data_IF_534758170778
#
_entry.id   IF_534758170778
#
_cell.length_a   1.000
_cell.length_b   1.000
_cell.length_c   1.000
_cell.angle_alpha   90.00
_cell.angle_beta   90.00
_cell.angle_gamma   90.00
#
_symmetry.space_group_name_H-M   'P 1'
#
loop_
_entity.id
_entity.type
_entity.pdbx_description
1 polymer ?
#
# COMPACT_ATOMS: atom_id res chain seq x y z
N UNK A 1 25.56 -22.05 18.94
CA UNK A 1 24.29 -21.16 19.35
C UNK A 1 23.19 -21.92 18.93
N UNK A 2 21.88 -22.20 20.20
CA UNK A 2 20.87 -23.05 19.82
C UNK A 2 19.65 -21.77 19.19
N UNK A 3 19.00 -21.88 18.35
CA UNK A 3 18.23 -20.87 17.54
C UNK A 3 16.86 -21.52 18.30
N UNK A 4 16.26 -20.37 19.22
CA UNK A 4 15.08 -20.69 20.26
C UNK A 4 13.90 -20.69 18.87
N UNK A 5 13.40 -22.40 18.82
CA UNK A 5 12.67 -22.39 18.06
C UNK A 5 11.48 -22.12 17.50
N UNK A 6 10.70 -21.00 18.60
CA UNK A 6 9.92 -19.95 18.58
C UNK A 6 10.28 -18.74 17.99
N UNK A 7 11.04 -18.44 17.70
CA UNK A 7 11.14 -16.85 17.51
C UNK A 7 12.64 -16.93 16.07
N UNK A 8 12.92 -18.09 15.99
CA UNK A 8 14.08 -18.09 14.34
C UNK A 8 13.10 -18.10 12.98
N UNK A 9 12.22 -19.02 13.11
CA UNK A 9 11.24 -19.23 11.93
C UNK A 9 10.30 -18.31 11.57
N UNK A 10 9.52 -17.61 12.39
CA UNK A 10 8.45 -17.10 12.15
C UNK A 10 8.96 -16.05 11.63
N UNK A 11 10.65 -15.15 11.62
CA UNK A 11 11.08 -13.65 11.43
C UNK A 11 11.74 -14.10 10.28
N UNK A 12 12.28 -15.46 9.84
CA UNK A 12 12.72 -15.07 8.42
C UNK A 12 12.11 -15.80 7.14
N UNK A 13 10.93 -16.25 7.73
CA UNK A 13 10.08 -17.15 6.80
C UNK A 13 8.78 -16.12 6.04
N UNK A 14 9.01 -14.77 6.58
CA UNK A 14 7.58 -14.14 6.49
C UNK A 14 7.93 -12.36 6.55
N UNK A 15 9.50 -11.94 6.60
CA UNK A 15 9.73 -10.68 5.93
C UNK A 15 9.55 -10.65 4.61
N UNK A 16 8.61 -9.75 4.44
CA UNK A 16 8.27 -9.36 3.07
C UNK A 16 9.60 -8.61 2.63
N UNK A 17 10.00 -9.38 1.41
CA UNK A 17 11.28 -8.42 0.63
C UNK A 17 10.75 -7.01 -0.58
N UNK A 18 10.99 -6.44 -0.80
CA UNK A 18 10.89 -5.48 -1.87
C UNK A 18 11.92 -5.74 -3.13
N UNK A 19 11.71 -6.01 -3.58
CA UNK A 19 12.52 -6.19 -5.19
C UNK A 19 13.02 -5.04 -5.18
N UNK A 20 14.66 -5.43 -5.72
CA UNK A 20 15.87 -4.71 -5.59
C UNK A 20 15.10 -3.12 -6.82
N UNK A 21 14.68 -3.71 -8.14
CA UNK A 21 14.57 -3.12 -8.97
C UNK A 21 13.11 -1.66 -8.28
N UNK A 22 12.51 -1.78 -7.64
CA UNK A 22 11.70 -0.60 -7.10
C UNK A 22 12.12 0.64 -6.54
N UNK A 23 12.08 1.41 -7.01
CA UNK A 23 12.87 3.08 -6.70
C UNK A 23 11.81 3.75 -5.73
N UNK A 24 12.53 4.35 -4.36
CA UNK A 24 11.53 4.86 -3.87
C UNK A 24 11.32 6.46 -4.42
N UNK A 25 10.18 6.77 -4.63
CA UNK A 25 9.68 7.95 -4.52
C UNK A 25 9.54 9.14 -4.39
N UNK A 26 8.80 8.79 -3.07
CA UNK A 26 8.27 10.14 -2.15
C UNK A 26 8.53 9.26 -0.62
N UNK A 27 8.55 10.35 0.25
CA UNK A 27 8.67 9.80 2.05
C UNK A 27 7.94 10.75 2.26
N UNK A 28 6.91 10.57 2.62
CA UNK A 28 6.01 11.74 3.62
C UNK A 28 5.85 10.97 5.07
N UNK A 29 6.38 11.74 5.50
CA UNK A 29 6.72 12.07 7.55
C UNK A 29 6.04 13.31 8.11
N UNK A 30 5.07 12.47 9.11
CA UNK A 30 5.01 13.50 10.03
C UNK A 30 4.86 12.91 11.43
N UNK A 31 5.13 13.27 12.49
CA UNK A 31 4.75 13.64 13.56
C UNK A 31 4.60 11.89 14.18
N UNK A 32 3.47 11.54 13.93
CA UNK A 32 3.07 10.37 14.75
C UNK A 32 2.78 8.94 13.63
N UNK A 33 3.09 9.36 12.46
CA UNK A 33 2.74 8.57 10.81
C UNK A 33 3.27 8.46 9.77
N UNK A 34 3.62 7.64 8.84
CA UNK A 34 4.77 7.55 7.59
C UNK A 34 4.09 7.09 6.15
N UNK A 35 4.12 7.67 5.37
CA UNK A 35 4.13 6.66 3.82
C UNK A 35 5.26 6.94 3.11
N UNK A 36 5.72 5.21 2.96
CA UNK A 36 6.57 5.99 1.74
C UNK A 36 6.23 5.22 0.65
N UNK A 37 6.45 5.74 -0.90
CA UNK A 37 6.17 5.28 -1.72
C UNK A 37 7.13 4.95 -2.65
N UNK A 38 6.98 3.99 -3.50
CA UNK A 38 7.72 3.33 -4.50
C UNK A 38 7.10 3.07 -5.67
N UNK A 39 8.11 2.55 -6.81
CA UNK A 39 7.46 2.48 -7.95
C UNK A 39 8.39 1.26 -8.73
N UNK A 40 7.30 0.64 -9.59
CA UNK A 40 8.65 -0.44 -10.64
C UNK A 40 9.12 0.26 -11.93
N UNK A 41 10.55 -0.26 -12.64
CA UNK A 41 10.84 0.37 -13.79
C UNK A 41 9.77 0.25 -14.45
N UNK A 42 9.03 0.19 -14.54
CA UNK A 42 7.59 -0.19 -15.85
C UNK A 42 6.74 1.22 -15.69
N UNK A 43 6.67 1.33 -14.57
CA UNK A 43 5.70 2.82 -13.46
C UNK A 43 4.25 2.17 -13.67
N UNK A 44 3.70 1.02 -13.45
CA UNK A 44 3.03 0.02 -13.88
C UNK A 44 2.44 -0.33 -12.13
N UNK A 45 2.78 0.12 -11.18
CA UNK A 45 2.47 -0.07 -9.84
C UNK A 45 2.97 1.31 -8.91
N UNK A 46 2.69 1.65 -8.60
CA UNK A 46 2.49 2.27 -7.38
C UNK A 46 2.53 1.53 -5.85
N UNK A 47 3.49 1.46 -5.22
CA UNK A 47 3.39 0.52 -3.87
C UNK A 47 3.58 1.52 -2.39
N UNK A 48 2.67 1.81 -1.57
CA UNK A 48 3.46 2.56 -0.86
C UNK A 48 3.39 1.49 1.00
N UNK A 49 3.79 2.17 1.61
CA UNK A 49 4.10 1.30 3.16
C UNK A 49 3.76 2.64 3.93
N UNK A 50 2.02 2.20 4.57
CA UNK A 50 2.40 2.75 5.54
C UNK A 50 2.01 2.65 6.97
N UNK A 51 2.68 3.34 7.67
CA UNK A 51 3.05 2.96 9.28
C UNK A 51 2.44 4.19 10.46
N UNK A 52 2.00 3.55 11.46
CA UNK A 52 1.76 5.00 12.82
C UNK A 52 0.39 5.24 12.55
N UNK A 53 0.48 6.35 12.57
CA UNK A 53 -1.05 7.08 12.59
C UNK A 53 -1.05 7.58 11.57
N UNK A 54 -2.53 7.23 10.88
CA UNK A 54 -2.82 7.69 9.36
C UNK A 54 -3.59 9.34 9.78
N UNK A 55 -3.15 10.43 9.65
CA UNK A 55 -3.93 11.44 9.65
C UNK A 55 -4.73 12.09 8.92
N UNK A 56 -5.63 13.16 8.39
CA UNK A 56 -5.90 13.39 7.20
C UNK A 56 -5.21 14.14 6.67
N UNK A 57 -4.53 14.89 7.36
CA UNK A 57 -2.99 15.65 6.83
C UNK A 57 -1.96 14.76 5.86
N UNK A 58 -1.68 13.80 6.39
CA UNK A 58 -0.96 13.10 5.78
C UNK A 58 -1.11 12.04 4.55
N UNK A 59 -2.85 11.80 4.48
CA UNK A 59 -3.73 10.91 3.68
C UNK A 59 -3.83 12.24 2.33
N UNK A 60 -4.10 13.57 2.93
CA UNK A 60 -4.36 14.47 1.78
C UNK A 60 -2.67 14.36 0.86
N UNK A 61 -1.75 14.13 1.70
CA UNK A 61 -0.20 14.50 0.79
C UNK A 61 -0.27 13.09 0.23
N UNK A 62 -0.59 12.08 0.62
CA UNK A 62 -0.48 10.56 -0.17
C UNK A 62 -1.33 10.66 -1.58
N UNK A 63 -2.38 11.39 -1.19
CA UNK A 63 -3.81 11.49 -2.28
C UNK A 63 -3.18 12.47 -3.60
N UNK A 64 -2.55 13.60 -2.81
CA UNK A 64 -1.92 14.95 -4.12
C UNK A 64 -1.01 13.65 -4.81
N UNK A 65 -0.03 13.41 -4.13
CA UNK A 65 1.32 12.59 -4.74
C UNK A 65 0.55 11.60 -5.59
N UNK A 66 -0.56 10.44 -5.30
CA UNK A 66 -1.21 10.03 -6.15
C UNK A 66 -1.51 10.37 -7.63
N UNK A 67 -2.25 12.17 -7.33
CA UNK A 67 -3.18 12.44 -8.50
C UNK A 67 -1.98 12.87 -9.23
N UNK A 68 -0.95 13.45 -8.70
CA UNK A 68 0.34 13.60 -9.57
C UNK A 68 1.00 12.88 -10.03
N UNK A 69 1.13 11.59 -9.85
CA UNK A 69 1.45 10.12 -10.35
C UNK A 69 1.11 9.84 -11.23
N UNK A 70 -0.72 9.70 -11.03
CA UNK A 70 -1.49 9.22 -12.67
C UNK A 70 -1.51 10.42 -13.82
N UNK A 71 -1.60 11.55 -13.73
CA UNK A 71 -1.16 12.86 -14.31
C UNK A 71 0.01 12.34 -14.98
N UNK A 72 1.00 11.96 -14.49
CA UNK A 72 2.10 11.71 -15.50
C UNK A 72 2.19 10.23 -16.26
N UNK A 73 1.13 9.30 -16.16
CA UNK A 73 1.40 8.35 -16.72
C UNK A 73 0.26 8.48 -18.23
N UNK A 74 0.32 7.14 -18.72
CA UNK A 74 0.23 7.39 -20.26
C UNK A 74 -0.54 5.79 -19.96
N UNK A 75 -0.50 4.99 -19.47
CA UNK A 75 -1.02 3.54 -19.64
C UNK A 75 -1.36 3.03 -18.54
N UNK A 76 -2.66 2.02 -17.98
CA UNK A 76 -3.25 2.16 -17.12
C UNK A 76 -2.10 1.47 -15.65
N UNK A 77 -2.04 2.14 -14.53
CA UNK A 77 -1.08 1.65 -13.43
C UNK A 77 -2.31 1.19 -12.26
N UNK A 78 -1.55 0.78 -10.90
CA UNK A 78 -2.18 -0.11 -10.18
C UNK A 78 -1.90 0.67 -9.47
N UNK A 79 -2.23 1.37 -7.88
CA UNK A 79 -1.92 1.46 -6.41
C UNK A 79 -1.98 0.38 -5.51
N UNK A 80 -1.01 -0.28 -4.58
CA UNK A 80 -1.06 -1.44 -3.73
C UNK A 80 -0.30 -0.35 -2.29
N UNK A 81 -1.25 -0.61 -1.49
CA UNK A 81 -1.08 -0.29 -0.22
C UNK A 81 -0.73 -1.00 0.67
N UNK A 82 0.01 -1.11 1.38
CA UNK A 82 0.45 -2.32 2.97
C UNK A 82 0.32 -1.54 4.11
N UNK A 83 -0.82 -2.01 4.51
CA UNK A 83 -1.25 -1.72 5.91
C UNK A 83 -0.59 -2.11 6.94
N UNK A 84 0.10 -3.25 6.98
CA UNK A 84 0.92 -3.97 8.47
C UNK A 84 1.18 -3.35 9.36
N UNK A 85 1.79 -1.86 8.83
CA UNK A 85 2.58 -1.39 10.09
C UNK A 85 1.50 -0.01 10.88
N UNK A 86 0.23 -0.46 9.90
CA UNK A 86 -0.72 1.08 10.34
C UNK A 86 -1.48 0.44 11.68
N UNK A 87 -1.22 1.68 12.75
CA UNK A 87 -1.93 1.29 14.26
C UNK A 87 -3.00 1.84 14.18
N UNK A 88 -3.68 2.90 13.59
CA UNK A 88 -4.58 3.80 13.69
C UNK A 88 -4.63 4.54 12.51
N UNK A 89 -6.03 4.68 11.81
CA UNK A 89 -6.37 5.46 11.13
C UNK A 89 -7.47 6.75 11.45
N UNK A 90 -7.40 8.35 10.87
CA UNK A 90 -8.41 9.11 11.31
C UNK A 90 -9.57 8.34 10.93
N UNK A 91 -10.95 8.41 11.62
CA UNK A 91 -12.51 7.58 10.81
C UNK A 91 -12.94 8.65 9.81
N UNK A 92 -12.39 9.91 9.07
CA UNK A 92 -12.75 10.46 8.14
C UNK A 92 -12.09 9.74 7.14
N UNK A 93 -10.77 9.35 7.23
CA UNK A 93 -10.40 8.44 5.81
C UNK A 93 -10.95 7.77 4.65
N UNK A 94 -11.88 7.17 5.32
CA UNK A 94 -12.43 6.48 4.39
C UNK A 94 -13.80 7.95 3.12
N UNK A 95 -13.83 8.59 3.56
CA UNK A 95 -14.48 9.56 2.38
C UNK A 95 -12.99 10.39 1.79
N UNK A 96 -12.06 10.71 2.30
CA UNK A 96 -10.99 11.10 1.41
C UNK A 96 -10.25 9.84 0.52
N UNK A 97 -10.66 8.67 1.18
CA UNK A 97 -9.64 7.93 0.17
C UNK A 97 -10.97 7.69 -1.27
N UNK A 98 -12.37 8.24 -0.98
CA UNK A 98 -13.23 7.91 -2.44
C UNK A 98 -12.69 9.05 -3.44
N UNK A 99 -11.88 9.85 -3.37
CA UNK A 99 -11.25 10.93 -4.26
C UNK A 99 -10.32 9.88 -5.02
N UNK A 100 -9.67 8.70 -4.42
CA UNK A 100 -8.89 8.01 -5.67
C UNK A 100 -10.06 7.39 -6.89
N UNK A 101 -10.80 7.29 -7.25
CA UNK A 101 -12.38 7.18 -7.98
C UNK A 101 -11.99 8.49 -9.50
N UNK A 102 -11.20 10.02 -8.71
CA UNK A 102 -10.88 11.09 -9.95
C UNK A 102 -9.61 10.72 -10.62
N UNK A 103 -8.65 9.23 -10.49
CA UNK A 103 -7.75 9.52 -11.71
C UNK A 103 -8.09 8.41 -12.86
N UNK A 104 -7.57 8.98 -13.68
CA UNK A 104 -8.41 9.02 -14.70
C UNK A 104 -7.34 7.31 -15.51
N UNK A 105 -6.02 7.32 -15.09
CA UNK A 105 -5.28 5.97 -15.13
C UNK A 105 -5.49 4.63 -14.26
N UNK A 106 -5.76 5.18 -13.43
CA UNK A 106 -5.73 4.28 -11.79
C UNK A 106 -6.58 3.05 -12.47
N UNK A 107 -6.05 1.89 -12.55
CA UNK A 107 -6.61 0.67 -13.15
C UNK A 107 -7.23 -0.07 -11.50
N UNK A 108 -6.34 -0.39 -10.61
CA UNK A 108 -7.14 -0.87 -9.73
C UNK A 108 -6.25 -0.35 -8.25
N UNK A 109 -6.81 -0.25 -6.81
CA UNK A 109 -6.56 -0.37 -6.37
C UNK A 109 -6.50 -1.22 -5.14
N UNK A 110 -5.33 -1.91 -4.49
CA UNK A 110 -5.11 -2.89 -3.95
C UNK A 110 -4.56 -2.55 -2.40
N UNK A 111 -5.60 -2.78 -0.99
CA UNK A 111 -5.02 -2.85 -0.18
C UNK A 111 -4.66 -4.02 0.57
N UNK A 112 -3.25 -4.43 1.25
CA UNK A 112 -3.01 -5.48 2.24
C UNK A 112 -3.17 -5.15 3.39
N UNK A 113 -4.26 -6.14 3.67
CA UNK A 113 -4.48 -5.81 5.43
C UNK A 113 -4.59 -7.30 6.09
N UNK A 114 -3.38 -7.28 7.03
CA UNK A 114 -3.05 -8.25 7.74
C UNK A 114 -4.34 -9.01 8.84
N UNK A 115 -4.77 -7.15 9.30
CA UNK A 115 -6.11 -8.10 10.40
C UNK A 115 -7.51 -8.41 9.90
N UNK A 116 -8.03 -9.65 10.54
CA UNK A 116 -9.19 -9.45 9.72
C UNK A 116 -10.27 -8.90 10.43
N UNK A 117 -10.19 -8.28 11.59
CA UNK A 117 -11.13 -7.23 12.31
C UNK A 117 -11.10 -5.81 11.25
N UNK A 118 -9.97 -5.52 10.72
CA UNK A 118 -10.06 -4.19 9.98
C UNK A 118 -10.33 -4.69 8.67
N UNK A 119 -9.96 -5.68 7.59
CA UNK A 119 -11.01 -6.20 6.76
C UNK A 119 -12.39 -6.30 7.00
N UNK A 120 -13.11 -6.62 7.90
CA UNK A 120 -14.29 -6.98 8.46
C UNK A 120 -14.98 -5.35 8.09
N UNK A 121 -13.92 -4.09 8.67
CA UNK A 121 -14.23 -3.05 8.86
C UNK A 121 -14.77 -2.31 7.38
N UNK A 122 -13.00 -2.46 6.96
CA UNK A 122 -13.26 -2.12 5.50
C UNK A 122 -14.55 -2.34 4.73
N UNK A 123 -15.13 -3.96 4.66
CA UNK A 123 -16.04 -4.23 4.05
C UNK A 123 -17.06 -3.56 4.22
N UNK A 124 -17.46 -3.22 5.34
CA UNK A 124 -18.46 -3.07 6.16
C UNK A 124 -18.67 -1.06 5.40
N UNK A 125 -17.77 -0.58 5.30
CA UNK A 125 -17.40 0.55 4.12
C UNK A 125 -17.15 0.47 2.65
N UNK A 126 -17.21 -0.67 2.26
CA UNK A 126 -16.75 -0.75 0.99
C UNK A 126 -17.49 -0.27 -0.47
N UNK A 127 -18.69 0.51 -0.03
CA UNK A 127 -19.29 1.71 -0.89
C UNK A 127 -18.51 2.86 -0.90
N UNK A 128 -18.13 2.67 0.07
CA UNK A 128 -16.83 4.55 0.52
C UNK A 128 -15.65 4.38 -0.32
N UNK A 129 -14.86 2.90 0.03
CA UNK A 129 -13.61 3.00 -0.31
C UNK A 129 -13.40 2.14 -1.38
N UNK A 130 -12.80 2.73 -2.56
CA UNK A 130 -13.15 2.36 -3.65
C UNK A 130 -11.54 0.94 -3.71
N UNK A 131 -11.71 0.26 -2.80
CA UNK A 131 -10.64 -1.01 -3.07
C UNK A 131 -11.19 -2.10 -4.07
N UNK A 132 -10.65 -2.46 -4.91
CA UNK A 132 -10.44 -3.63 -5.99
C UNK A 132 -10.61 -5.18 -5.33
N UNK A 133 -9.17 -5.00 -4.63
CA UNK A 133 -8.67 -6.06 -4.14
C UNK A 133 -8.27 -6.11 -2.37
N UNK A 134 -8.88 -6.61 -1.82
CA UNK A 134 -7.87 -6.71 -0.21
C UNK A 134 -7.32 -8.21 -0.24
N UNK A 135 -5.87 -7.73 -0.01
CA UNK A 135 -4.90 -9.02 0.14
C UNK A 135 -4.67 -8.93 1.85
N UNK A 136 -5.19 -10.60 1.84
CA UNK A 136 -5.32 -11.09 3.47
C UNK A 136 -3.03 -11.85 4.00
N UNK A 137 -2.76 -11.92 3.19
CA UNK A 137 -1.28 -12.58 3.30
C UNK A 137 -0.37 -11.98 2.62
N UNK A 138 1.11 -11.61 3.21
CA UNK A 138 2.47 -11.34 2.60
C UNK A 138 3.02 -11.88 1.40
N UNK A 139 2.47 -13.42 1.14
CA UNK A 139 2.69 -14.07 0.31
C UNK A 139 1.63 -13.37 -1.20
N UNK A 140 0.62 -13.03 -1.10
CA UNK A 140 -0.24 -12.16 -1.83
C UNK A 140 0.59 -11.05 -2.36
N UNK A 141 0.63 -10.63 -1.51
CA UNK A 141 1.66 -8.89 -1.65
C UNK A 141 3.06 -9.30 -2.57
N UNK A 142 3.74 -10.33 -1.72
CA UNK A 142 5.34 -10.43 -2.75
C UNK A 142 4.67 -10.90 -4.00
N UNK A 143 3.82 -11.84 -4.46
CA UNK A 143 3.45 -12.30 -5.42
C UNK A 143 3.32 -10.77 -6.56
N UNK A 144 2.34 -9.72 -6.05
CA UNK A 144 2.04 -8.30 -7.32
C UNK A 144 3.34 -8.12 -7.16
N UNK A 145 4.48 -7.72 -6.27
CA UNK A 145 5.49 -6.82 -6.03
C UNK A 145 6.24 -7.47 -6.67
N UNK A 146 6.89 -8.96 -6.81
CA UNK A 146 7.63 -9.74 -8.00
C UNK A 146 7.13 -9.40 -9.63
N UNK A 147 5.78 -9.83 -9.53
CA UNK A 147 5.36 -10.01 -11.17
C UNK A 147 5.65 -8.21 -11.64
N UNK A 148 5.11 -7.22 -10.85
CA UNK A 148 5.85 -6.11 -11.11
C UNK A 148 6.78 -5.74 -11.72
N UNK A 149 7.78 -6.47 -10.37
CA UNK A 149 9.34 -5.79 -11.12
C UNK A 149 9.79 -6.63 -11.96
N UNK A 150 9.35 -7.53 -12.63
CA UNK A 150 9.79 -8.25 -13.78
C UNK A 150 9.64 -6.91 -15.24
N UNK A 151 8.36 -6.16 -14.89
CA UNK A 151 8.29 -5.95 -16.06
C UNK A 151 8.75 -4.62 -16.28
N UNK A 152 9.20 -4.09 -17.99
CA UNK A 152 10.09 -3.33 -18.17
C UNK A 152 9.15 -2.19 -18.92
N UNK A 153 10.39 -1.27 -19.25
CA UNK A 153 9.76 -0.04 -19.80
C UNK A 153 9.13 -0.36 -21.33
#
# INVERSE_FOLDING_TARGET
MERNPFFGNNILTYSMQLPQAYIKVKEIDTLLGKVILFTNPARTLLYAEASGYISLGLLNQDLTFVSDFDRSQTQPWTYLVNTAQVRFAHPLNPFYLNQLKNNNHLKQYIVYIPSPVLRFINRAFGTLIPIDQMLKSEQELQTILNQHALLKD
#
